data_IF_595526200627
#
_entry.id   IF_595526200627
#
_cell.length_a   1.000
_cell.length_b   1.000
_cell.length_c   1.000
_cell.angle_alpha   90.00
_cell.angle_beta   90.00
_cell.angle_gamma   90.00
#
_symmetry.space_group_name_H-M   'P 1'
#
loop_
_entity.id
_entity.type
_entity.pdbx_description
1 polymer ?
#
# COMPACT_ATOMS: atom_id res chain seq x y z
N UNK A 1 8.90 -3.23 -26.33
CA UNK A 1 7.20 -2.41 -25.16
C UNK A 1 8.19 -1.18 -24.09
N UNK A 2 6.80 -0.45 -24.62
CA UNK A 2 6.89 0.86 -24.07
C UNK A 2 5.82 1.46 -23.14
N UNK A 3 5.92 1.53 -22.14
CA UNK A 3 4.59 1.73 -21.07
C UNK A 3 4.71 2.93 -20.02
N UNK A 4 4.33 3.95 -20.33
CA UNK A 4 3.83 5.12 -19.75
C UNK A 4 2.54 5.40 -18.82
N UNK A 5 3.14 5.26 -17.04
CA UNK A 5 2.11 5.34 -15.99
C UNK A 5 2.18 6.61 -15.38
N UNK A 6 0.75 6.75 -15.37
CA UNK A 6 0.64 8.24 -15.00
C UNK A 6 -0.19 7.98 -13.41
N UNK A 7 1.04 8.90 -12.31
CA UNK A 7 0.63 8.59 -11.06
C UNK A 7 0.70 10.16 -9.99
N UNK A 8 0.22 9.97 -9.06
CA UNK A 8 -0.32 11.73 -7.91
C UNK A 8 0.86 12.36 -8.45
N UNK A 9 2.35 11.65 -7.33
CA UNK A 9 3.75 11.72 -6.94
C UNK A 9 4.46 10.63 -6.63
N UNK A 10 5.50 10.56 -6.45
CA UNK A 10 6.53 9.71 -5.98
C UNK A 10 7.17 9.82 -4.68
N UNK A 11 5.85 9.96 -3.60
CA UNK A 11 6.42 10.36 -2.66
C UNK A 11 6.77 9.35 -1.49
N UNK A 12 6.01 8.92 -1.15
CA UNK A 12 5.45 7.56 -0.16
C UNK A 12 4.07 6.86 0.06
N UNK A 13 3.80 5.80 -0.52
CA UNK A 13 2.67 5.35 -0.49
C UNK A 13 2.41 3.67 -1.45
N UNK A 14 1.33 2.86 -0.64
CA UNK A 14 1.14 1.82 -1.50
C UNK A 14 1.18 1.95 -2.94
N UNK A 15 0.82 2.77 -3.73
CA UNK A 15 0.82 3.16 -5.20
C UNK A 15 1.82 3.00 -5.44
N UNK A 16 2.43 4.23 -4.72
CA UNK A 16 3.96 4.84 -5.28
C UNK A 16 5.29 2.82 -5.65
N UNK A 17 5.05 2.35 -4.92
CA UNK A 17 5.41 1.46 -4.03
C UNK A 17 5.28 0.34 -5.33
N UNK A 18 3.68 -0.03 -5.64
CA UNK A 18 3.36 -0.86 -6.43
C UNK A 18 4.37 -0.11 -8.16
N UNK A 19 4.26 1.17 -8.44
CA UNK A 19 5.20 1.83 -9.52
C UNK A 19 6.60 1.16 -9.78
N UNK A 20 6.89 1.75 -8.41
CA UNK A 20 8.45 0.76 -8.25
C UNK A 20 9.07 -0.33 -8.49
N UNK A 21 8.16 -0.81 -7.66
CA UNK A 21 8.27 -2.60 -8.26
C UNK A 21 8.01 -2.96 -9.52
N UNK A 22 6.59 -2.56 -9.96
CA UNK A 22 6.75 -3.01 -11.46
C UNK A 22 7.37 -2.44 -12.56
N UNK A 23 8.18 -0.56 -12.48
CA UNK A 23 9.08 -0.48 -13.01
C UNK A 23 10.37 -1.05 -13.09
N UNK A 24 10.78 -1.62 -11.57
CA UNK A 24 12.40 -2.29 -11.70
C UNK A 24 12.08 -3.63 -12.10
N UNK A 25 10.73 -4.51 -12.29
CA UNK A 25 10.82 -5.55 -12.59
C UNK A 25 10.34 -5.84 -14.48
N UNK A 26 9.84 -4.53 -15.08
CA UNK A 26 9.67 -4.76 -16.27
C UNK A 26 10.72 -4.50 -17.01
N UNK A 27 11.43 -3.35 -16.50
CA UNK A 27 12.99 -2.90 -16.86
C UNK A 27 14.08 -3.79 -16.80
N UNK A 28 14.03 -5.03 -16.25
CA UNK A 28 14.35 -5.98 -16.03
C UNK A 28 14.64 -6.85 -17.07
N UNK A 29 13.42 -6.53 -17.88
CA UNK A 29 13.15 -7.32 -18.77
C UNK A 29 13.22 -6.61 -20.15
N UNK A 30 13.38 -5.70 -20.48
CA UNK A 30 13.81 -5.04 -21.71
C UNK A 30 12.52 -4.18 -21.64
N UNK A 31 11.55 -3.60 -20.73
CA UNK A 31 10.38 -3.21 -21.26
C UNK A 31 10.67 -1.48 -20.74
N UNK A 32 10.75 -0.59 -21.60
CA UNK A 32 10.39 1.41 -21.75
C UNK A 32 9.91 1.29 -20.73
N UNK A 33 10.08 2.08 -19.17
CA UNK A 33 9.33 2.55 -18.79
C UNK A 33 9.02 3.78 -17.96
N UNK A 34 8.41 4.84 -18.48
CA UNK A 34 8.29 6.28 -18.06
C UNK A 34 7.12 6.22 -17.05
N UNK A 35 7.50 7.33 -15.99
CA UNK A 35 6.83 7.29 -14.94
C UNK A 35 6.62 8.68 -15.14
N UNK A 36 5.15 9.34 -15.66
CA UNK A 36 4.79 10.68 -15.26
C UNK A 36 3.99 11.32 -13.84
N UNK A 37 4.57 12.18 -13.27
CA UNK A 37 4.17 12.41 -11.62
C UNK A 37 4.01 13.84 -11.41
N UNK A 38 3.86 14.84 -10.04
CA UNK A 38 4.31 15.54 -9.90
C UNK A 38 5.05 15.51 -9.07
N UNK A 39 6.61 14.73 -9.08
CA UNK A 39 7.95 14.42 -8.65
C UNK A 39 8.03 13.93 -7.20
N UNK A 40 8.91 14.04 -6.39
CA UNK A 40 8.72 12.81 -4.98
C UNK A 40 10.27 12.30 -5.26
N UNK A 41 10.24 12.02 -3.06
CA UNK A 41 11.43 11.36 -3.07
C UNK A 41 11.61 10.18 -3.56
N UNK A 42 10.81 8.94 -4.26
CA UNK A 42 11.09 7.64 -4.69
C UNK A 42 11.86 8.31 -6.46
N UNK A 43 11.89 9.86 -6.90
CA UNK A 43 12.51 9.80 -7.99
C UNK A 43 13.78 9.19 -8.47
N UNK A 44 14.89 9.68 -7.30
CA UNK A 44 16.21 9.57 -7.86
C UNK A 44 16.14 7.99 -7.24
N UNK A 45 15.27 7.10 -6.99
CA UNK A 45 15.58 5.58 -6.80
C UNK A 45 15.07 4.88 -7.61
N UNK A 46 13.82 4.95 -8.63
CA UNK A 46 13.08 5.16 -9.63
C UNK A 46 13.85 4.90 -10.79
N UNK A 47 14.60 6.41 -11.30
CA UNK A 47 15.48 6.27 -11.94
C UNK A 47 16.73 5.39 -12.16
N UNK A 48 17.17 5.30 -10.86
CA UNK A 48 18.52 4.32 -10.38
C UNK A 48 17.78 2.66 -10.77
N UNK A 49 16.68 2.36 -10.48
CA UNK A 49 16.16 0.79 -10.91
C UNK A 49 15.54 0.99 -12.48
N UNK A 50 16.01 1.73 -13.16
CA UNK A 50 16.13 1.94 -14.81
C UNK A 50 14.42 2.29 -15.58
N UNK A 51 14.00 3.04 -14.48
CA UNK A 51 12.89 3.67 -14.80
C UNK A 51 12.66 5.47 -15.39
N UNK A 52 11.96 6.08 -16.86
CA UNK A 52 12.79 7.24 -16.56
C UNK A 52 11.80 8.28 -16.00
N UNK A 53 11.98 8.91 -15.27
CA UNK A 53 10.71 9.85 -14.90
C UNK A 53 10.43 11.10 -15.70
N UNK A 54 9.03 11.66 -15.87
CA UNK A 54 8.55 13.27 -16.24
C UNK A 54 8.43 13.58 -15.10
N UNK A 55 8.43 14.99 -14.97
CA UNK A 55 7.92 15.88 -14.04
C UNK A 55 6.47 16.74 -14.67
N UNK A 56 5.47 16.15 -14.54
CA UNK A 56 3.70 16.04 -14.64
C UNK A 56 2.94 16.34 -13.78
N UNK A 57 2.80 17.73 -13.12
CA UNK A 57 2.20 17.40 -11.49
C UNK A 57 0.66 17.74 -11.62
N UNK A 58 0.15 15.96 -12.23
CA UNK A 58 -1.15 15.77 -12.39
C UNK A 58 -2.09 15.50 -11.59
N UNK A 59 -1.74 15.05 -10.31
CA UNK A 59 -2.10 15.04 -9.50
C UNK A 59 -2.90 15.79 -8.14
N UNK A 60 -3.03 16.70 -8.62
CA UNK A 60 -4.29 17.60 -7.80
C UNK A 60 -5.71 17.76 -8.58
N UNK A 61 -6.60 18.10 -8.44
CA UNK A 61 -8.05 18.36 -8.58
C UNK A 61 -7.81 19.94 -9.09
N UNK A 62 -7.45 20.46 -9.85
CA UNK A 62 -7.48 21.41 -10.19
C UNK A 62 -7.65 22.42 -11.98
N UNK A 63 -7.78 23.60 -12.39
CA UNK A 63 -8.06 24.24 -13.32
C UNK A 63 -6.33 23.94 -13.81
N UNK A 64 -5.23 23.65 -13.71
CA UNK A 64 -4.61 23.63 -13.88
C UNK A 64 -3.65 22.60 -14.42
N UNK A 65 -4.95 21.11 -14.14
CA UNK A 65 -4.37 19.89 -14.22
C UNK A 65 -5.45 19.89 -15.78
N UNK A 66 -6.06 20.65 -15.87
CA UNK A 66 -6.90 20.44 -17.36
C UNK A 66 -6.31 21.32 -18.68
N UNK A 67 -5.36 22.08 -18.05
CA UNK A 67 -4.62 22.71 -19.33
C UNK A 67 -3.15 21.64 -19.67
N UNK A 68 -3.08 20.84 -18.08
CA UNK A 68 -2.11 19.55 -18.92
C UNK A 68 -2.42 19.01 -19.63
N UNK A 69 -3.97 18.82 -20.34
CA UNK A 69 -4.32 17.39 -20.68
C UNK A 69 -3.47 17.88 -22.18
N UNK A 70 -3.26 18.57 -22.47
CA UNK A 70 -2.48 18.90 -23.76
C UNK A 70 -1.16 18.63 -24.03
N UNK A 71 -0.60 18.89 -23.26
CA UNK A 71 0.75 18.76 -22.91
C UNK A 71 0.99 17.31 -22.64
N UNK A 72 0.10 16.11 -21.72
CA UNK A 72 0.34 14.98 -22.08
C UNK A 72 -0.42 14.17 -23.50
N UNK A 73 -0.81 14.84 -23.84
CA UNK A 73 -1.20 14.39 -24.81
C UNK A 73 0.13 14.37 -26.19
N UNK A 74 0.57 15.61 -26.27
CA UNK A 74 1.89 15.83 -26.80
C UNK A 74 3.12 14.67 -26.51
N UNK A 75 2.93 14.49 -25.32
CA UNK A 75 4.53 13.73 -24.66
C UNK A 75 3.84 12.15 -25.54
N UNK A 76 2.47 11.49 -25.19
CA UNK A 76 1.56 10.61 -25.73
C UNK A 76 2.55 10.29 -27.16
N UNK A 77 1.92 11.48 -28.18
CA UNK A 77 2.52 11.32 -29.62
C UNK A 77 3.77 11.18 -29.87
N UNK A 78 4.43 11.93 -28.49
CA UNK A 78 6.23 11.82 -29.22
C UNK A 78 6.83 10.58 -28.94
N UNK A 79 6.06 10.22 -27.23
CA UNK A 79 6.60 8.94 -26.76
C UNK A 79 6.36 7.62 -27.51
N UNK A 80 5.20 7.68 -28.02
CA UNK A 80 4.46 6.37 -28.47
C UNK A 80 4.37 5.52 -27.80
N UNK A 81 4.21 5.40 -26.82
CA UNK A 81 3.80 3.87 -25.57
C UNK A 81 2.91 3.13 -26.39
N UNK A 82 3.13 1.60 -26.14
CA UNK A 82 2.26 0.73 -26.02
C UNK A 82 1.19 0.25 -25.35
N UNK A 83 1.11 1.16 -23.98
CA UNK A 83 0.81 0.99 -22.94
C UNK A 83 0.27 2.35 -22.40
N UNK A 84 -0.66 2.85 -22.01
CA UNK A 84 -0.88 4.05 -20.68
C UNK A 84 -1.64 3.36 -19.79
N UNK A 85 -0.69 3.57 -18.53
CA UNK A 85 -1.35 2.30 -17.49
C UNK A 85 -1.83 3.76 -16.46
N UNK A 86 -2.66 3.92 -16.02
CA UNK A 86 -3.10 4.76 -14.63
C UNK A 86 -3.68 4.33 -13.57
N UNK A 87 -2.77 4.36 -12.55
CA UNK A 87 -3.13 4.19 -10.68
C UNK A 87 -3.89 4.53 -10.04
N UNK A 88 -4.24 6.21 -10.35
CA UNK A 88 -5.22 6.59 -9.76
C UNK A 88 -6.29 8.10 -10.03
N UNK A 89 -7.21 8.22 -9.62
CA UNK A 89 -8.34 8.86 -10.08
C UNK A 89 -8.37 10.03 -10.60
N UNK A 90 -7.23 11.16 -10.38
CA UNK A 90 -6.90 12.54 -11.00
C UNK A 90 -6.11 12.03 -11.91
N UNK A 91 -4.82 11.73 -12.06
CA UNK A 91 -4.14 10.96 -13.40
C UNK A 91 -4.89 10.44 -14.24
N UNK A 92 -5.88 9.43 -14.12
CA UNK A 92 -6.46 8.81 -14.71
C UNK A 92 -7.62 9.51 -15.44
N UNK A 93 -8.22 10.46 -15.03
CA UNK A 93 -8.97 11.38 -15.72
C UNK A 93 -7.98 12.13 -16.23
N UNK A 94 -7.26 12.77 -16.26
CA UNK A 94 -6.12 13.63 -17.40
C UNK A 94 -5.65 12.64 -18.40
N UNK A 95 -5.12 11.30 -18.25
CA UNK A 95 -4.42 10.39 -19.07
C UNK A 95 -6.00 9.89 -20.10
N UNK A 96 -6.94 9.74 -19.79
CA UNK A 96 -8.28 9.36 -20.40
C UNK A 96 -8.26 10.17 -21.19
N UNK A 97 -8.92 11.24 -20.44
CA UNK A 97 -8.82 12.70 -21.71
C UNK A 97 -7.97 12.91 -22.95
N UNK A 98 -6.53 12.82 -22.44
CA UNK A 98 -5.39 12.90 -23.39
C UNK A 98 -5.61 11.90 -24.28
N UNK A 99 -5.91 10.48 -24.13
CA UNK A 99 -6.04 9.01 -24.74
C UNK A 99 -6.95 9.54 -25.71
N UNK A 100 -8.11 9.84 -25.26
CA UNK A 100 -9.42 9.68 -26.34
C UNK A 100 -9.56 11.29 -27.59
N UNK A 101 -8.47 12.18 -26.77
CA UNK A 101 -8.05 12.88 -27.93
C UNK A 101 -7.24 12.55 -28.94
N UNK A 102 -6.22 11.78 -28.81
CA UNK A 102 -5.46 10.78 -30.18
C UNK A 102 -6.02 10.38 -31.04
N UNK A 103 -5.59 10.15 -31.83
CA UNK A 103 -6.28 9.39 -33.24
C UNK A 103 -6.43 8.05 -33.06
N UNK A 104 -7.84 7.30 -33.23
CA UNK A 104 -7.77 5.54 -32.77
C UNK A 104 -6.53 4.91 -33.01
N UNK A 105 -6.06 5.24 -34.26
CA UNK A 105 -4.79 4.09 -34.59
C UNK A 105 -3.69 4.60 -33.89
N UNK A 106 -3.60 5.94 -33.32
CA UNK A 106 -2.13 6.33 -32.32
C UNK A 106 -2.20 6.16 -30.75
N UNK A 107 -3.75 5.55 -30.35
CA UNK A 107 -4.08 5.07 -28.97
C UNK A 107 -3.12 3.86 -28.74
N UNK A 108 -2.33 4.25 -27.50
CA UNK A 108 -1.73 2.22 -26.43
C UNK A 108 -2.79 1.97 -25.90
N UNK A 109 -3.02 0.87 -25.78
CA UNK A 109 -3.37 0.32 -25.09
C UNK A 109 -3.92 0.87 -23.59
N UNK A 110 -5.34 0.43 -23.57
CA UNK A 110 -5.54 1.79 -22.06
C UNK A 110 -5.58 0.91 -20.84
N UNK A 111 -4.89 0.77 -19.74
CA UNK A 111 -5.01 -0.20 -18.66
C UNK A 111 -4.99 1.14 -17.71
N UNK A 112 -5.46 0.32 -16.87
CA UNK A 112 -6.07 0.79 -14.78
C UNK A 112 -6.32 -0.07 -14.23
N UNK A 113 -5.07 0.27 -12.82
CA UNK A 113 -5.11 -0.35 -11.61
C UNK A 113 -6.06 0.27 -10.73
N UNK A 114 -6.92 -0.89 -9.82
CA UNK A 114 -7.59 -0.39 -8.96
C UNK A 114 -7.13 -0.80 -7.89
N UNK A 115 -6.55 0.11 -7.08
CA UNK A 115 -5.58 -0.36 -6.01
C UNK A 115 -6.16 -0.35 -4.24
N UNK A 116 -7.63 0.32 -4.52
CA UNK A 116 -8.14 0.88 -3.27
C UNK A 116 -10.14 0.80 -3.11
N UNK A 117 -10.71 0.63 -2.65
CA UNK A 117 -11.56 0.77 -2.03
C UNK A 117 -12.44 2.15 -2.49
N UNK A 118 -12.84 3.06 -3.39
CA UNK A 118 -12.88 3.93 -3.51
C UNK A 118 -14.29 4.81 -3.22
N UNK A 119 -14.29 5.83 -3.32
CA UNK A 119 -16.15 6.48 -2.95
C UNK A 119 -17.02 5.77 -4.24
N UNK A 120 -18.12 5.53 -4.41
CA UNK A 120 -18.54 4.57 -5.40
C UNK A 120 -19.07 5.98 -6.02
N UNK A 121 -19.28 6.43 -7.52
CA UNK A 121 -19.55 7.57 -7.88
C UNK A 121 -19.07 7.89 -9.18
N UNK A 122 -19.26 8.59 -10.27
CA UNK A 122 -19.10 8.47 -11.77
C UNK A 122 -17.61 9.25 -11.31
N UNK A 123 -17.07 10.14 -10.72
CA UNK A 123 -15.61 10.48 -10.73
C UNK A 123 -14.79 8.70 -10.54
N UNK A 124 -14.94 7.83 -9.84
CA UNK A 124 -13.87 7.17 -9.29
C UNK A 124 -14.27 5.70 -10.51
N UNK A 125 -15.59 6.13 -11.14
CA UNK A 125 -15.93 5.05 -12.28
C UNK A 125 -14.31 5.01 -13.72
N UNK A 126 -13.48 6.04 -13.26
CA UNK A 126 -12.71 6.53 -14.55
C UNK A 126 -11.90 4.76 -14.66
N UNK A 127 -11.82 4.00 -12.77
CA UNK A 127 -10.67 3.59 -12.43
C UNK A 127 -10.93 1.99 -13.33
N UNK A 128 -12.45 1.87 -13.48
CA UNK A 128 -12.95 0.83 -14.17
C UNK A 128 -12.87 0.73 -15.81
N UNK A 129 -12.48 2.30 -16.51
CA UNK A 129 -12.70 2.07 -17.92
C UNK A 129 -11.17 2.07 -18.50
N UNK A 130 -10.65 1.97 -18.45
CA UNK A 130 -9.46 0.28 -19.19
C UNK A 130 -9.97 -0.46 -20.02
N UNK A 131 -9.40 -0.59 -21.32
CA UNK A 131 -9.46 -1.49 -21.91
C UNK A 131 -9.08 -3.03 -21.17
N UNK A 132 -8.03 -2.62 -20.17
CA UNK A 132 -8.03 -3.88 -18.87
C UNK A 132 -8.13 -3.14 -17.77
N UNK A 133 -8.43 -3.68 -16.69
CA UNK A 133 -8.50 -3.28 -15.59
C UNK A 133 -8.25 -3.86 -14.49
N UNK A 134 -6.92 -3.98 -13.98
CA UNK A 134 -6.15 -5.07 -13.26
C UNK A 134 -6.86 -4.50 -12.30
N UNK A 135 -7.07 -5.56 -11.31
CA UNK A 135 -7.69 -5.68 -9.85
C UNK A 135 -6.70 -6.64 -8.88
N UNK A 136 -6.25 -5.60 -8.16
CA UNK A 136 -5.14 -6.05 -6.93
C UNK A 136 -5.73 -7.28 -6.06
N UNK A 137 -6.99 -7.84 -6.56
CA UNK A 137 -7.40 -8.51 -5.00
C UNK A 137 -8.55 -9.65 -5.67
N UNK A 138 -8.79 -10.46 -5.13
CA UNK A 138 -10.72 -10.77 -5.52
C UNK A 138 -11.39 -9.95 -5.24
N UNK A 139 -11.52 -9.45 -3.67
CA UNK A 139 -12.09 -8.48 -3.28
C UNK A 139 -12.54 -7.38 -4.04
N UNK A 140 -11.30 -6.75 -4.77
CA UNK A 140 -11.15 -5.18 -5.78
C UNK A 140 -12.07 -5.98 -7.22
N UNK A 141 -11.79 -7.15 -7.71
CA UNK A 141 -12.49 -7.75 -8.65
C UNK A 141 -13.79 -7.30 -7.83
N UNK A 142 -14.25 -8.45 -7.39
CA UNK A 142 -16.10 -8.00 -6.70
C UNK A 142 -16.68 -7.15 -6.74
N UNK A 143 -16.10 -5.94 -6.04
CA UNK A 143 -15.98 -4.40 -5.93
C UNK A 143 -16.36 -3.58 -7.15
N UNK A 144 -15.45 -4.22 -7.92
CA UNK A 144 -15.46 -3.16 -9.53
C UNK A 144 -16.97 -3.69 -10.44
N UNK A 145 -16.90 -5.39 -10.46
CA UNK A 145 -18.36 -6.30 -10.52
C UNK A 145 -19.66 -5.66 -10.08
N UNK A 146 -19.65 -5.65 -8.59
CA UNK A 146 -20.78 -4.97 -7.53
C UNK A 146 -20.98 -3.46 -8.27
N UNK A 147 -20.19 -2.53 -8.31
CA UNK A 147 -20.29 -0.80 -8.58
C UNK A 147 -20.21 -0.39 -9.91
N UNK A 148 -19.61 -1.30 -10.30
CA UNK A 148 -19.42 -0.45 -11.92
C UNK A 148 -19.87 -1.27 -12.93
N UNK A 149 -20.80 -1.62 -13.41
CA UNK A 149 -21.64 -2.88 -13.91
C UNK A 149 -21.55 -2.72 -15.53
N UNK A 150 -21.29 -1.89 -15.88
CA UNK A 150 -20.37 -1.26 -17.19
C UNK A 150 -18.94 -2.04 -17.95
N UNK A 151 -18.43 -2.18 -16.76
CA UNK A 151 -16.94 -3.13 -16.78
C UNK A 151 -17.26 -4.63 -17.27
N UNK A 152 -16.91 -4.98 -18.50
CA UNK A 152 -16.94 -6.00 -19.07
C UNK A 152 -15.93 -7.15 -18.10
N UNK A 153 -16.64 -8.54 -17.67
CA UNK A 153 -16.26 -9.17 -16.59
C UNK A 153 -14.26 -9.55 -17.17
N UNK A 154 -14.76 -9.80 -18.69
CA UNK A 154 -13.14 -10.47 -19.36
C UNK A 154 -12.62 -8.69 -19.66
N UNK A 155 -12.67 -7.92 -19.42
CA UNK A 155 -12.04 -6.68 -19.22
C UNK A 155 -10.81 -6.59 -17.60
N UNK A 156 -11.50 -7.40 -16.93
CA UNK A 156 -10.88 -7.64 -15.26
C UNK A 156 -9.91 -8.34 -15.39
N UNK A 157 -8.75 -8.16 -14.61
CA UNK A 157 -7.55 -9.28 -14.60
C UNK A 157 -7.16 -8.93 -13.02
N UNK A 158 -7.21 -10.09 -12.45
CA UNK A 158 -6.74 -9.67 -11.08
C UNK A 158 -5.08 -10.01 -11.07
N UNK A 159 -4.32 -9.11 -10.80
CA UNK A 159 -2.58 -9.17 -10.60
C UNK A 159 -2.77 -8.59 -9.47
N UNK A 160 -2.47 -9.70 -8.18
CA UNK A 160 -1.73 -9.14 -7.08
C UNK A 160 -0.49 -8.32 -7.18
N UNK A 161 -0.65 -7.39 -5.99
CA UNK A 161 1.02 -6.82 -5.52
C UNK A 161 1.49 -7.85 -5.66
N UNK A 162 2.92 -7.54 -5.74
CA UNK A 162 4.22 -8.78 -5.69
C UNK A 162 5.75 -7.72 -4.56
N UNK A 163 6.12 -8.50 -4.39
CA UNK A 163 7.58 -7.57 -3.71
C UNK A 163 8.34 -8.66 -4.17
N UNK A 164 9.98 -8.35 -3.96
CA UNK A 164 10.89 -9.04 -4.24
C UNK A 164 11.06 -10.09 -3.76
N UNK A 165 11.61 -11.25 -4.11
CA UNK A 165 11.76 -12.61 -3.36
C UNK A 165 13.16 -12.29 -2.77
N UNK A 166 14.09 -11.52 -3.44
CA UNK A 166 15.50 -11.51 -3.35
C UNK A 166 15.73 -10.10 -2.01
N UNK A 167 14.44 -9.55 -1.77
CA UNK A 167 14.73 -8.60 -0.81
C UNK A 167 13.39 -9.30 0.78
N UNK A 168 12.41 -9.77 0.39
CA UNK A 168 11.51 -10.51 1.72
C UNK A 168 12.02 -12.09 1.36
N UNK A 169 12.06 -13.14 2.47
CA UNK A 169 12.52 -13.99 2.11
C UNK A 169 12.41 -14.49 3.79
N UNK A 170 12.44 -15.87 4.32
CA UNK A 170 12.32 -16.18 5.26
C UNK A 170 13.59 -16.40 6.25
N UNK A 171 14.37 -15.98 5.26
CA UNK A 171 16.03 -16.36 5.86
C UNK A 171 16.73 -14.86 6.10
N UNK A 172 15.88 -14.16 5.23
CA UNK A 172 16.39 -12.80 5.95
C UNK A 172 16.77 -12.15 7.43
N UNK A 173 17.51 -11.43 7.51
CA UNK A 173 17.88 -10.90 8.58
C UNK A 173 18.89 -9.32 8.76
N UNK A 174 18.50 -8.61 9.33
CA UNK A 174 18.69 -7.20 9.46
C UNK A 174 20.31 -7.22 9.89
N UNK A 175 21.16 -6.42 9.49
CA UNK A 175 22.77 -6.09 9.74
C UNK A 175 23.05 -6.09 11.38
N UNK A 176 24.07 -6.70 11.94
CA UNK A 176 24.24 -6.81 13.09
C UNK A 176 24.58 -4.90 13.92
N UNK A 177 24.82 -4.31 12.68
CA UNK A 177 25.01 -2.27 12.69
C UNK A 177 23.32 -2.17 13.13
N UNK A 178 22.39 -2.62 12.37
CA UNK A 178 20.93 -2.22 12.26
C UNK A 178 20.18 -2.59 13.25
N UNK A 179 20.87 -4.12 13.94
CA UNK A 179 20.47 -4.33 15.15
C UNK A 179 20.69 -3.64 16.60
N UNK A 180 22.02 -3.00 16.39
CA UNK A 180 22.58 -2.14 17.44
C UNK A 180 21.86 -0.84 17.49
N UNK A 181 21.79 -0.16 16.51
CA UNK A 181 21.07 0.73 16.61
C UNK A 181 19.70 0.82 17.31
N UNK A 182 18.86 -0.03 16.31
CA UNK A 182 17.38 -0.08 16.67
C UNK A 182 17.58 -0.45 18.41
N UNK A 183 17.83 -1.36 19.01
CA UNK A 183 18.13 -1.96 20.60
C UNK A 183 18.73 -0.28 21.06
N UNK A 184 19.38 0.28 20.49
CA UNK A 184 20.35 1.16 21.30
C UNK A 184 19.04 2.70 21.10
N UNK A 185 18.03 2.76 20.49
CA UNK A 185 16.96 3.62 20.16
C UNK A 185 16.01 3.12 20.93
N UNK A 186 15.52 1.68 21.11
CA UNK A 186 14.15 1.26 21.65
C UNK A 186 14.85 0.02 22.23
N UNK A 187 16.03 0.45 23.37
CA UNK A 187 16.19 -0.78 24.46
C UNK A 187 14.58 -1.41 25.56
N UNK A 188 13.85 -0.87 25.14
CA UNK A 188 12.39 -1.29 25.87
C UNK A 188 11.92 -2.56 24.82
N UNK A 189 12.59 -2.83 23.77
CA UNK A 189 12.21 -3.47 23.34
C UNK A 189 12.66 -4.98 23.52
N UNK A 190 13.83 -5.11 23.36
CA UNK A 190 14.95 -5.95 23.97
C UNK A 190 14.15 -7.02 24.89
N UNK A 191 14.15 -8.18 24.52
CA UNK A 191 13.36 -9.31 25.21
C UNK A 191 12.07 -9.50 25.32
N UNK A 192 11.75 -8.45 24.50
CA UNK A 192 10.00 -8.43 24.49
C UNK A 192 9.24 -9.33 23.75
N UNK A 193 8.43 -9.72 23.78
CA UNK A 193 6.95 -10.05 22.83
C UNK A 193 6.67 -8.88 21.84
N UNK A 194 6.92 -9.09 20.59
CA UNK A 194 6.47 -7.66 19.82
C UNK A 194 5.36 -7.59 19.11
N UNK A 195 4.54 -6.70 19.37
CA UNK A 195 3.68 -7.06 17.88
C UNK A 195 3.69 -5.51 17.29
N UNK A 196 3.58 -5.51 15.85
CA UNK A 196 4.42 -4.66 14.85
C UNK A 196 2.97 -4.48 14.72
N UNK A 197 2.23 -2.78 14.47
CA UNK A 197 1.04 -2.25 13.80
C UNK A 197 1.49 -1.16 12.65
N UNK A 198 1.78 -1.61 11.02
CA UNK A 198 2.66 -0.66 10.42
C UNK A 198 1.03 0.09 9.57
N UNK A 199 1.60 1.12 9.73
CA UNK A 199 1.12 2.04 8.65
C UNK A 199 0.69 3.33 8.62
N UNK A 200 -0.08 4.18 8.26
CA UNK A 200 -0.75 5.36 8.81
C UNK A 200 -1.54 5.51 10.07
N UNK A 201 -1.13 6.88 10.82
CA UNK A 201 -2.12 6.78 11.75
C UNK A 201 -3.37 7.58 11.28
N UNK A 202 -4.51 6.80 11.32
CA UNK A 202 -5.71 7.08 10.73
C UNK A 202 -6.66 5.91 11.57
N UNK A 203 -8.38 6.57 11.70
CA UNK A 203 -9.27 5.69 12.27
C UNK A 203 -9.15 4.06 11.70
N UNK A 204 -9.44 4.13 10.50
CA UNK A 204 -9.50 2.88 9.88
C UNK A 204 -8.29 1.35 10.08
N UNK A 205 -6.92 2.26 10.31
CA UNK A 205 -5.56 1.67 10.61
C UNK A 205 -6.05 0.62 11.91
N UNK A 206 -7.37 0.97 12.92
CA UNK A 206 -7.39 0.01 14.53
C UNK A 206 -6.22 0.33 15.60
N UNK A 207 -5.60 1.49 15.16
CA UNK A 207 -4.53 1.91 16.55
C UNK A 207 -5.16 1.25 18.30
N UNK A 208 -6.61 1.67 18.35
CA UNK A 208 -7.02 2.23 19.72
C UNK A 208 -7.64 0.55 19.95
N UNK A 209 -7.09 -0.42 19.03
CA UNK A 209 -7.86 -1.85 19.49
C UNK A 209 -6.94 -2.83 19.49
N UNK A 210 -5.24 -2.27 19.13
CA UNK A 210 -4.22 -2.30 19.77
C UNK A 210 -3.89 -2.50 21.70
N UNK A 211 -4.84 -1.71 21.85
CA UNK A 211 -4.70 -0.97 23.71
C UNK A 211 -4.77 -2.37 24.59
N UNK A 212 -6.19 -2.73 23.85
CA UNK A 212 -6.61 -4.61 24.89
C UNK A 212 -6.22 -5.55 24.56
N UNK A 213 -5.68 -5.66 23.25
CA UNK A 213 -4.40 -6.45 22.89
C UNK A 213 -3.33 -6.99 23.66
N UNK A 214 -2.56 -5.27 23.72
CA UNK A 214 -1.53 -5.40 24.54
C UNK A 214 -1.84 -5.76 26.37
N UNK A 215 -3.01 -5.28 26.68
CA UNK A 215 -2.80 -5.57 28.26
C UNK A 215 -3.61 -6.57 28.38
N UNK A 216 -4.39 -7.81 27.50
CA UNK A 216 -4.41 -8.94 27.65
C UNK A 216 -3.57 -9.81 27.81
N UNK A 217 -2.69 -9.49 26.86
CA UNK A 217 -1.53 -10.42 26.31
C UNK A 217 -0.58 -10.18 28.25
N UNK A 218 -0.24 -9.00 28.16
CA UNK A 218 0.37 -8.57 29.84
C UNK A 218 -0.50 -9.39 31.18
N UNK A 219 -1.43 -9.33 31.04
CA UNK A 219 -2.42 -9.74 32.41
C UNK A 219 -2.26 -11.04 32.44
N UNK A 220 -1.95 -11.95 30.79
CA UNK A 220 -1.35 -13.66 30.65
C UNK A 220 -0.14 -13.08 31.22
N UNK A 221 0.56 -12.69 31.61
CA UNK A 221 2.82 -12.87 32.20
C UNK A 221 3.02 -12.61 30.71
N UNK A 222 2.49 -12.19 29.86
CA UNK A 222 3.43 -12.03 28.29
C UNK A 222 4.06 -10.64 28.20
N UNK A 223 5.50 -10.34 28.39
CA UNK A 223 6.36 -9.18 28.14
C UNK A 223 5.41 -8.23 26.96
N UNK A 224 4.56 -7.99 26.70
CA UNK A 224 4.32 -7.58 24.81
C UNK A 224 4.51 -6.73 25.15
N UNK A 225 4.37 -5.79 24.04
CA UNK A 225 5.38 -4.72 23.52
C UNK A 225 4.43 -4.28 22.38
N UNK A 226 3.80 -3.24 21.93
CA UNK A 226 3.90 -2.54 21.06
C UNK A 226 4.54 -1.72 19.73
N UNK A 227 4.29 -1.79 18.68
CA UNK A 227 5.71 -0.93 17.83
C UNK A 227 4.97 -0.63 17.02
N UNK A 228 3.96 0.67 16.88
CA UNK A 228 3.77 1.31 15.62
C UNK A 228 4.71 2.19 14.94
N UNK A 229 4.43 1.83 13.95
CA UNK A 229 5.24 2.08 12.62
C UNK A 229 4.56 2.77 11.66
N UNK A 230 4.26 4.23 11.64
CA UNK A 230 3.91 5.68 10.91
C UNK A 230 3.80 6.14 11.56
N UNK A 231 2.76 7.65 10.38
CA UNK A 231 2.79 8.88 10.77
C UNK A 231 1.45 9.20 10.50
N UNK A 232 1.05 10.24 11.50
CA UNK A 232 -0.31 10.99 11.03
C UNK A 232 -0.24 11.95 9.47
N UNK A 233 -0.67 12.12 8.64
CA UNK A 233 -1.20 13.23 7.55
C UNK A 233 -0.95 14.29 8.13
N UNK A 234 0.23 15.11 8.12
CA UNK A 234 0.21 16.93 8.67
C UNK A 234 -1.00 17.39 8.74
N UNK A 235 -1.26 17.82 10.00
CA UNK A 235 -2.51 19.21 9.98
C UNK A 235 -4.09 18.19 10.20
N UNK A 236 -3.72 16.46 10.02
CA UNK A 236 -4.80 15.43 10.71
C UNK A 236 -4.15 14.72 11.85
N UNK A 237 -3.57 14.97 12.89
CA UNK A 237 -2.82 14.44 13.76
C UNK A 237 -4.11 14.49 15.09
N UNK A 238 -5.15 14.65 15.14
CA UNK A 238 -6.52 14.56 15.92
C UNK A 238 -6.77 12.97 16.37
N UNK A 239 -6.91 12.29 15.43
CA UNK A 239 -6.90 10.53 15.65
C UNK A 239 -5.54 10.20 16.30
N UNK A 240 -4.29 10.61 15.91
CA UNK A 240 -3.43 10.15 16.85
C UNK A 240 -3.29 10.91 18.12
N UNK A 241 -3.33 11.89 18.80
CA UNK A 241 -3.89 12.21 19.72
C UNK A 241 -5.09 11.49 20.74
N UNK A 242 -6.32 11.21 19.98
CA UNK A 242 -7.05 10.27 20.48
C UNK A 242 -6.71 8.80 21.19
N UNK A 243 -5.51 8.37 20.49
CA UNK A 243 -5.10 6.84 20.23
C UNK A 243 -3.34 7.32 21.52
N UNK A 244 -2.85 8.38 21.92
CA UNK A 244 -2.04 8.48 22.88
C UNK A 244 -2.71 8.40 24.47
N UNK A 245 -4.22 9.51 24.42
CA UNK A 245 -4.49 9.92 25.43
C UNK A 245 -5.31 8.46 25.35
N UNK A 246 -5.90 7.50 24.76
CA UNK A 246 -6.52 5.70 25.15
C UNK A 246 -5.25 5.04 25.38
N UNK A 247 -4.41 5.39 25.04
CA UNK A 247 -2.93 4.61 25.68
C UNK A 247 -2.51 5.28 27.16
N UNK A 248 -2.19 6.16 27.46
CA UNK A 248 -2.24 6.68 28.85
C UNK A 248 -3.17 6.11 29.90
N UNK A 249 -4.33 6.36 29.45
CA UNK A 249 -5.58 5.99 30.44
C UNK A 249 -5.41 4.21 30.57
N UNK A 250 -5.02 3.74 29.47
CA UNK A 250 -5.08 2.35 29.79
C UNK A 250 -4.03 1.64 30.74
N UNK A 251 -3.42 2.67 30.71
CA UNK A 251 -1.82 1.55 32.34
C UNK A 251 -1.22 1.02 31.81
N UNK A 252 -0.86 0.94 30.42
CA UNK A 252 0.05 0.04 29.57
C UNK A 252 1.13 1.04 28.76
N UNK A 253 0.97 2.54 29.25
CA UNK A 253 1.67 3.19 28.36
C UNK A 253 3.17 3.14 28.21
N UNK A 254 3.89 2.13 29.03
CA UNK A 254 5.29 1.52 29.16
C UNK A 254 5.52 0.63 27.94
N UNK A 255 4.54 0.32 27.53
CA UNK A 255 4.56 -1.15 26.73
C UNK A 255 4.05 -0.87 25.13
N UNK A 256 4.45 0.39 24.71
CA UNK A 256 4.16 1.17 23.30
C UNK A 256 5.21 2.02 23.18
N UNK A 257 5.90 1.80 21.75
CA UNK A 257 6.75 2.72 20.94
C UNK A 257 5.94 3.25 19.96
N UNK A 258 6.66 4.35 19.68
CA UNK A 258 5.99 5.17 18.44
C UNK A 258 7.50 5.40 17.62
N UNK A 259 7.24 5.04 16.38
CA UNK A 259 8.42 4.60 15.46
C UNK A 259 9.12 6.29 14.99
N UNK A 260 7.32 6.40 14.52
CA UNK A 260 6.74 7.62 13.47
C UNK A 260 7.42 7.11 11.74
N UNK A 261 7.59 7.55 10.68
CA UNK A 261 7.85 7.05 9.83
C UNK A 261 8.80 6.40 10.02
N UNK A 262 9.18 4.94 8.60
CA UNK A 262 10.37 4.74 8.66
C UNK A 262 10.14 4.28 7.28
N UNK A 263 11.58 4.15 7.00
CA UNK A 263 12.20 3.33 5.71
C UNK A 263 12.13 1.97 5.58
N UNK A 264 12.93 0.92 6.75
CA UNK A 264 13.46 0.36 6.97
C UNK A 264 12.20 -0.89 7.73
N UNK A 265 11.12 -0.67 7.15
CA UNK A 265 10.18 -1.67 7.58
C UNK A 265 10.27 -2.63 7.48
N UNK A 266 11.01 -3.39 6.49
CA UNK A 266 11.39 -4.67 6.39
C UNK A 266 11.90 -5.65 7.33
N UNK A 267 13.31 -4.48 8.08
CA UNK A 267 14.15 -4.57 9.01
C UNK A 267 13.19 -4.73 10.58
N UNK A 268 12.36 -3.64 10.59
CA UNK A 268 11.48 -4.04 11.59
C UNK A 268 10.65 -5.02 11.81
N UNK A 269 9.83 -5.30 10.87
CA UNK A 269 9.12 -6.52 10.45
C UNK A 269 9.84 -7.71 10.95
N UNK A 270 10.99 -7.88 10.52
CA UNK A 270 11.81 -9.38 10.74
C UNK A 270 12.26 -9.49 12.43
N UNK A 271 12.05 -8.01 12.84
CA UNK A 271 12.41 -8.39 14.03
C UNK A 271 11.23 -8.41 15.43
N UNK A 272 9.69 -8.23 14.90
CA UNK A 272 9.13 -8.51 15.63
C UNK A 272 8.42 -10.05 15.31
N UNK A 273 7.69 -10.07 16.81
CA UNK A 273 7.33 -11.94 17.10
C UNK A 273 5.82 -11.68 16.09
N UNK A 274 5.10 -10.53 16.13
CA UNK A 274 3.88 -10.76 15.38
C UNK A 274 3.36 -9.45 14.42
N UNK A 275 3.24 -9.61 13.50
CA UNK A 275 2.49 -8.22 12.24
C UNK A 275 1.28 -8.18 12.82
N UNK A 276 0.33 -7.11 12.79
CA UNK A 276 -0.84 -6.84 13.04
C UNK A 276 -1.79 -6.41 11.90
N UNK A 277 -2.41 -6.35 11.22
CA UNK A 277 -3.58 -6.03 9.95
C UNK A 277 -4.97 -5.47 11.03
N UNK A 278 -5.24 -4.80 11.99
CA UNK A 278 -6.34 -4.50 12.31
C UNK A 278 -7.23 -3.30 11.76
N UNK A 279 -7.02 -2.71 10.14
CA UNK A 279 -7.83 -1.94 9.44
C UNK A 279 -9.48 -2.68 9.73
N UNK A 280 -9.87 -1.64 10.37
CA UNK A 280 -11.52 -1.65 10.33
C UNK A 280 -12.88 -2.12 9.00
N UNK A 281 -12.26 -1.54 8.18
CA UNK A 281 -12.43 -1.59 6.51
C UNK A 281 -11.69 -2.56 5.89
N UNK A 282 -12.47 -3.31 4.87
CA UNK A 282 -11.51 -3.92 3.88
C UNK A 282 -10.50 -2.97 3.00
N UNK A 283 -9.42 -3.80 3.35
CA UNK A 283 -7.97 -3.28 2.66
C UNK A 283 -8.05 -4.00 1.26
N UNK A 284 -7.68 -3.32 0.48
CA UNK A 284 -8.02 -3.75 -1.05
C UNK A 284 -6.94 -5.03 -1.54
N UNK A 285 -5.53 -4.94 -0.75
CA UNK A 285 -4.10 -5.61 -0.66
C UNK A 285 -3.85 -5.97 0.46
N UNK A 286 -3.65 -4.87 1.50
CA UNK A 286 -2.41 -5.35 2.69
C UNK A 286 -1.20 -5.65 2.07
N UNK A 287 -0.37 -4.77 1.74
CA UNK A 287 1.01 -5.00 1.16
C UNK A 287 1.67 -5.48 2.46
N UNK A 288 1.85 -4.44 3.66
CA UNK A 288 2.80 -5.20 5.25
C UNK A 288 2.18 -6.31 5.28
N UNK A 289 1.11 -7.10 4.91
CA UNK A 289 0.70 -8.09 5.73
C UNK A 289 1.74 -9.17 4.56
N UNK A 290 1.65 -9.18 3.20
CA UNK A 290 2.90 -9.91 2.47
C UNK A 290 4.32 -9.81 2.64
N UNK A 291 4.64 -8.80 3.07
CA UNK A 291 5.82 -8.37 3.66
C UNK A 291 6.29 -9.07 4.52
N UNK A 292 5.29 -9.20 5.74
CA UNK A 292 5.59 -9.69 6.66
C UNK A 292 5.46 -11.39 6.89
N UNK A 293 4.74 -11.79 6.06
CA UNK A 293 4.65 -13.40 5.46
C UNK A 293 5.89 -13.55 4.91
N UNK A 294 5.65 -13.19 3.90
CA UNK A 294 7.07 -13.24 3.11
C UNK A 294 8.97 -13.49 3.56
N UNK A 295 8.93 -12.54 4.80
CA UNK A 295 9.58 -12.86 5.70
C UNK A 295 9.65 -13.74 6.75
N UNK A 296 8.63 -14.98 6.23
CA UNK A 296 8.33 -15.67 7.90
C UNK A 296 7.70 -15.65 9.45
N UNK A 297 7.17 -14.08 9.06
CA UNK A 297 6.86 -13.42 10.55
C UNK A 297 5.30 -13.99 10.27
N UNK A 298 4.68 -14.71 11.41
CA UNK A 298 3.23 -14.52 12.04
C UNK A 298 2.74 -13.24 11.70
N UNK A 299 1.07 -13.20 11.16
CA UNK A 299 0.41 -12.19 11.30
C UNK A 299 -1.03 -12.68 11.60
N UNK A 300 -1.61 -11.93 12.68
CA UNK A 300 -2.78 -11.67 12.86
C UNK A 300 -3.78 -10.74 12.59
N UNK A 301 -5.14 -10.41 11.62
CA UNK A 301 -5.75 -9.56 11.48
C UNK A 301 -7.02 -9.53 11.26
N UNK A 302 -8.14 -9.01 11.08
CA UNK A 302 -9.51 -9.06 10.87
C UNK A 302 -9.23 -9.39 9.32
N UNK A 303 -9.90 -10.47 9.41
CA UNK A 303 -11.10 -11.40 8.32
C UNK A 303 -11.71 -10.79 7.45
N UNK A 304 -11.07 -9.65 6.81
CA UNK A 304 -11.61 -9.29 5.73
C UNK A 304 -11.06 -8.98 4.38
N UNK A 305 -11.49 -8.54 3.29
CA UNK A 305 -10.65 -7.91 2.38
C UNK A 305 -9.48 -8.70 1.52
N UNK A 306 -8.53 -7.79 1.26
CA UNK A 306 -7.15 -8.64 0.60
C UNK A 306 -6.05 -9.40 1.67
N UNK A 307 -6.85 -8.92 2.88
CA UNK A 307 -5.68 -9.32 4.14
C UNK A 307 -6.41 -10.66 4.66
N UNK A 308 -7.25 -10.59 4.32
CA UNK A 308 -8.36 -12.15 4.34
C UNK A 308 -7.74 -13.87 3.25
N UNK A 309 -7.74 -12.90 2.48
CA UNK A 309 -7.27 -13.66 0.74
C UNK A 309 -6.07 -13.96 1.22
N UNK A 310 -5.01 -12.74 1.56
CA UNK A 310 -3.42 -13.68 1.90
C UNK A 310 -3.44 -14.64 3.09
N UNK A 311 -3.86 -14.50 4.49
CA UNK A 311 -4.12 -15.37 5.40
C UNK A 311 -4.79 -16.61 4.92
N UNK A 312 -5.77 -16.64 4.03
CA UNK A 312 -6.04 -17.74 3.68
C UNK A 312 -5.35 -18.91 2.54
N UNK A 313 -4.35 -18.02 1.83
CA UNK A 313 -3.69 -18.34 1.31
C UNK A 313 -2.24 -19.28 1.23
N UNK A 314 -1.80 -18.04 2.00
CA UNK A 314 -0.23 -18.93 3.26
C UNK A 314 -1.07 -19.45 4.31
N UNK A 315 -2.01 -19.62 5.01
CA UNK A 315 -1.60 -19.47 6.10
C UNK A 315 -3.66 -20.69 6.08
N UNK A 316 -3.40 -21.89 5.77
CA UNK A 316 -4.72 -22.51 5.81
C UNK A 316 -5.00 -23.39 6.98
N UNK A 317 -4.38 -22.81 8.25
CA UNK A 317 -4.68 -23.62 9.38
C UNK A 317 -4.77 -22.56 10.59
N UNK A 318 -4.02 -21.38 10.32
CA UNK A 318 -4.34 -20.12 11.45
C UNK A 318 -5.78 -19.61 11.55
N UNK A 319 -6.06 -19.96 12.88
CA UNK A 319 -7.11 -19.41 13.71
C UNK A 319 -7.09 -18.01 13.88
N UNK A 320 -6.18 -16.53 12.86
CA UNK A 320 -5.99 -16.00 13.33
C UNK A 320 -7.42 -14.93 12.70
N UNK A 321 -8.45 -15.49 12.41
CA UNK A 321 -9.34 -14.62 11.99
C UNK A 321 -10.27 -13.83 13.13
N UNK A 322 -9.72 -13.15 13.07
CA UNK A 322 -10.74 -11.99 14.25
C UNK A 322 -11.65 -11.34 13.49
N UNK A 323 -12.83 -11.26 13.83
CA UNK A 323 -14.59 -11.07 13.49
C UNK A 323 -13.68 -9.74 13.93
N UNK A 324 -14.36 -8.45 13.33
CA UNK A 324 -14.59 -7.14 13.48
C UNK A 324 -15.43 -6.99 15.26
N UNK A 325 -15.98 -7.76 15.75
CA UNK A 325 -16.63 -7.72 16.79
C UNK A 325 -16.61 -8.83 18.32
N UNK A 326 -15.28 -10.08 17.73
CA UNK A 326 -14.98 -10.50 18.93
C UNK A 326 -13.44 -9.88 19.32
N UNK A 327 -13.32 -10.15 20.38
CA UNK A 327 -12.61 -9.52 21.54
C UNK A 327 -12.00 -10.85 21.08
N UNK A 328 -10.09 -10.70 21.14
CA UNK A 328 -8.93 -11.75 21.34
C UNK A 328 -9.33 -12.98 22.56
N UNK A 329 -10.47 -13.98 22.72
CA UNK A 329 -10.76 -14.60 23.51
C UNK A 329 -9.85 -16.07 23.23
N UNK A 330 -8.96 -16.05 22.01
CA UNK A 330 -8.34 -17.06 21.56
C UNK A 330 -6.90 -17.09 21.25
N UNK A 331 -6.19 -16.25 22.00
CA UNK A 331 -4.58 -16.22 21.45
C UNK A 331 -3.91 -16.94 22.36
#
# INVERSE_FOLDING_TARGET
>A
MKIVHLVPSMESGGVEQVVMELGSGLSSRGVENIVVSGGGRLVPRLEKEGSRHILMPIGKKSISTLFRIGALRALLQAVRPDILHLHSRVPAWAGYLAWKKLPPEDRPGLVTSVHGFYSVNRYSAIMSRGERVIAVSNCIRDYILDHYPSTPPDHIRIIPNAISPDQYHPAYSPSREWLTGWFMSYPELKGKFTLCLPGRITRLKGHLDLIPVVRQLLEQGIPAHAVIVGEAKKGKEEYKNEVLRAIERSGVSQSFTWTGHRQDLREILSTCSVTLSLTKSPEAFGKSTLEALALGKPVAGYAHGGVKEQLDAFLPVSYTHLRAHETLRHL
#
